data_IF_548732029276
#
_entry.id   IF_548732029276
#
_cell.length_a   1.000
_cell.length_b   1.000
_cell.length_c   1.000
_cell.angle_alpha   90.00
_cell.angle_beta   90.00
_cell.angle_gamma   90.00
#
_symmetry.space_group_name_H-M   'P 1'
#
loop_
_entity.id
_entity.type
_entity.pdbx_description
1 polymer ?
#
# COMPACT_ATOMS: atom_id res chain seq x y z
N UNK A 1 4.17 34.44 -28.48
CA UNK A 1 4.30 33.20 -28.84
C UNK A 1 3.91 32.59 -26.93
N UNK A 2 2.76 31.87 -27.01
CA UNK A 2 2.45 31.45 -25.50
C UNK A 2 2.82 30.28 -25.68
N UNK A 3 3.30 29.15 -25.01
CA UNK A 3 3.61 27.51 -25.04
C UNK A 3 1.60 27.07 -23.73
N UNK A 4 1.22 27.39 -25.10
CA UNK A 4 -0.25 26.34 -24.91
C UNK A 4 0.23 25.18 -24.12
N UNK A 5 0.93 24.84 -22.79
CA UNK A 5 0.77 23.67 -22.42
C UNK A 5 -0.04 23.11 -21.41
N UNK A 6 -0.84 22.33 -22.27
CA UNK A 6 -2.23 21.55 -21.78
C UNK A 6 -1.82 20.51 -21.11
N UNK A 7 -1.77 19.96 -20.08
CA UNK A 7 -1.41 18.55 -19.40
C UNK A 7 -2.78 17.66 -19.31
N UNK A 8 -2.88 17.13 -20.06
CA UNK A 8 -3.98 15.60 -20.37
C UNK A 8 -3.62 14.70 -19.07
N UNK A 9 -4.68 14.69 -18.22
CA UNK A 9 -4.71 14.11 -16.91
C UNK A 9 -5.53 12.91 -17.09
N UNK A 10 -4.94 12.01 -17.30
CA UNK A 10 -5.79 10.14 -17.61
C UNK A 10 -6.01 9.51 -16.27
N UNK A 11 -6.38 9.20 -15.56
CA UNK A 11 -6.52 8.29 -14.64
C UNK A 11 -7.20 7.20 -15.09
N UNK A 12 -6.61 5.82 -14.63
CA UNK A 12 -7.63 4.82 -14.90
C UNK A 12 -7.47 3.67 -13.38
N UNK A 13 -9.07 3.90 -12.71
CA UNK A 13 -9.64 3.15 -11.62
C UNK A 13 -8.85 1.77 -11.22
N UNK A 14 -8.98 0.70 -12.75
CA UNK A 14 -8.73 0.01 -12.96
C UNK A 14 -7.38 -0.61 -11.95
N UNK A 15 -6.26 0.85 -12.30
CA UNK A 15 -5.23 -0.06 -12.10
C UNK A 15 -4.68 0.44 -10.23
N UNK A 16 -5.75 1.00 -10.06
CA UNK A 16 -5.75 1.28 -8.08
C UNK A 16 -6.33 0.15 -7.62
N UNK A 17 -5.22 -0.60 -6.91
CA UNK A 17 -5.43 -1.68 -5.64
C UNK A 17 -5.86 -0.33 -4.39
N UNK A 18 -6.73 -1.07 -3.77
CA UNK A 18 -6.61 -0.71 -2.51
C UNK A 18 -6.04 -1.89 -1.32
N UNK A 19 -5.34 -1.30 -0.27
CA UNK A 19 -4.50 -1.95 0.83
C UNK A 19 -5.07 -1.32 1.95
N UNK A 20 -5.85 -2.67 2.47
CA UNK A 20 -6.52 -2.26 3.95
C UNK A 20 -4.97 -2.76 4.93
N UNK A 21 -5.04 -1.70 5.74
CA UNK A 21 -4.12 -2.11 7.21
C UNK A 21 -4.71 -1.78 7.97
N UNK A 22 -4.78 -3.08 8.96
CA UNK A 22 -4.90 -3.28 10.41
C UNK A 22 -4.03 -3.19 11.37
N UNK A 23 -3.51 -2.37 12.34
CA UNK A 23 -2.41 -2.19 13.66
C UNK A 23 -3.22 -3.32 14.57
N UNK A 24 -2.02 -3.29 15.63
CA UNK A 24 -2.34 -4.61 16.78
C UNK A 24 -3.21 -3.68 17.43
N UNK A 25 -3.37 -2.47 17.75
CA UNK A 25 -4.25 -1.64 18.88
C UNK A 25 -5.58 -1.50 17.81
N UNK A 26 -6.09 -2.64 16.42
CA UNK A 26 -7.18 -2.57 16.14
C UNK A 26 -7.26 -1.00 15.00
N UNK A 27 -6.67 -0.06 15.08
CA UNK A 27 -6.90 1.02 14.14
C UNK A 27 -6.41 0.12 12.54
N UNK A 28 -7.69 1.13 11.84
CA UNK A 28 -7.61 0.89 10.17
C UNK A 28 -7.96 1.70 9.59
N UNK A 29 -6.79 1.56 8.63
CA UNK A 29 -6.15 2.89 7.63
C UNK A 29 -6.25 1.53 6.08
N UNK A 30 -6.91 2.95 5.42
CA UNK A 30 -6.72 2.41 3.76
C UNK A 30 -6.11 3.13 2.97
N UNK A 31 -5.53 2.58 1.87
CA UNK A 31 -4.27 3.22 0.97
C UNK A 31 -4.61 2.92 -0.30
N UNK A 32 -4.49 3.86 -1.42
CA UNK A 32 -4.75 3.20 -2.79
C UNK A 32 -3.29 2.92 -3.56
N UNK A 33 -3.04 1.93 -3.68
CA UNK A 33 -1.45 2.18 -4.52
C UNK A 33 -1.79 1.42 -5.83
N UNK A 34 -1.13 1.75 -7.13
CA UNK A 34 -0.95 1.56 -8.60
C UNK A 34 -0.80 0.06 -8.60
N UNK A 35 -1.14 -0.58 -9.50
CA UNK A 35 -0.69 -2.20 -9.51
C UNK A 35 0.74 -2.79 -9.71
N UNK A 36 1.38 -1.80 -10.30
CA UNK A 36 2.90 -1.40 -10.46
C UNK A 36 3.87 -1.39 -9.64
N UNK A 37 3.29 -1.25 -8.40
CA UNK A 37 4.15 -0.99 -7.10
C UNK A 37 4.34 -1.96 -6.59
N UNK A 38 5.70 -2.50 -5.98
CA UNK A 38 6.12 -3.32 -5.33
C UNK A 38 5.80 -3.06 -3.86
N UNK A 39 5.79 -4.98 -3.31
CA UNK A 39 5.68 -4.71 -1.80
C UNK A 39 6.84 -4.09 -1.01
N UNK A 40 7.89 -3.34 -1.25
CA UNK A 40 8.18 -2.97 -0.74
C UNK A 40 7.94 -1.57 -0.63
N UNK A 41 7.85 -0.65 -1.63
CA UNK A 41 6.84 0.68 -1.88
C UNK A 41 6.27 0.66 -0.68
N UNK A 42 4.92 -0.67 -0.96
CA UNK A 42 3.85 -0.24 0.12
C UNK A 42 3.92 -0.23 1.76
N UNK A 43 5.23 -1.07 1.91
CA UNK A 43 5.50 -1.14 3.10
C UNK A 43 6.35 0.32 3.51
N UNK A 44 6.89 0.70 2.57
CA UNK A 44 8.28 1.59 2.94
C UNK A 44 7.02 3.19 3.14
N UNK A 45 5.68 3.28 2.42
CA UNK A 45 4.82 4.21 2.44
C UNK A 45 3.96 4.26 3.61
N UNK A 46 3.96 2.74 3.92
CA UNK A 46 2.99 2.21 5.21
C UNK A 46 3.91 3.00 6.36
N UNK A 47 4.90 2.48 6.34
CA UNK A 47 6.15 3.32 7.61
C UNK A 47 6.25 5.01 7.37
N UNK A 48 5.66 5.50 6.58
CA UNK A 48 6.23 7.13 6.71
C UNK A 48 4.64 7.47 7.02
N UNK A 49 3.97 6.87 6.72
CA UNK A 49 2.14 7.54 6.61
C UNK A 49 2.16 7.22 8.39
N UNK A 50 2.71 7.12 9.38
CA UNK A 50 2.24 7.58 10.69
C UNK A 50 3.15 7.18 11.77
N UNK A 51 3.66 7.58 12.91
CA UNK A 51 4.51 7.68 13.92
C UNK A 51 4.32 6.29 14.56
N UNK A 52 3.23 5.66 14.46
CA UNK A 52 3.56 4.42 15.36
C UNK A 52 3.56 3.12 14.19
N UNK A 53 3.97 3.64 13.26
CA UNK A 53 4.47 2.23 12.18
C UNK A 53 6.00 1.25 12.53
N UNK A 54 5.84 0.52 12.74
CA UNK A 54 7.55 -0.01 12.80
C UNK A 54 8.37 -0.25 11.29
N UNK A 55 9.73 -0.01 11.26
CA UNK A 55 10.28 0.11 9.81
C UNK A 55 9.79 -1.22 8.71
N UNK A 56 10.00 -0.69 7.82
CA UNK A 56 9.70 -1.66 6.72
C UNK A 56 10.19 -2.75 6.50
N UNK A 57 11.31 -3.14 7.36
CA UNK A 57 11.88 -4.48 7.81
C UNK A 57 11.13 -5.26 8.48
N UNK A 58 10.41 -4.79 9.35
CA UNK A 58 9.74 -5.35 10.44
C UNK A 58 8.44 -5.62 10.73
N UNK A 59 8.18 -5.08 9.36
CA UNK A 59 6.68 -5.21 8.52
C UNK A 59 6.46 -6.47 8.23
N UNK A 60 5.41 -7.22 8.74
CA UNK A 60 4.93 -8.49 8.25
C UNK A 60 3.59 -8.29 7.41
N UNK A 61 3.85 -8.85 6.92
CA UNK A 61 2.25 -8.75 5.40
C UNK A 61 1.70 -10.33 5.61
N UNK A 62 0.76 -10.03 5.91
CA UNK A 62 -0.28 -11.62 6.16
C UNK A 62 -1.60 -11.38 5.20
N UNK A 63 -1.78 -12.75 4.52
CA UNK A 63 -2.82 -12.76 3.64
C UNK A 63 -3.38 -13.89 3.80
N UNK A 64 -4.75 -13.91 4.20
CA UNK A 64 -4.94 -15.53 4.33
C UNK A 64 -4.60 -16.32 5.22
N UNK A 65 -4.20 -15.98 6.18
CA UNK A 65 -3.47 -16.35 7.25
C UNK A 65 -1.77 -16.60 6.59
N UNK A 66 -1.42 -16.24 5.83
CA UNK A 66 0.21 -16.59 5.11
C UNK A 66 0.95 -15.87 5.12
N UNK A 67 1.97 -15.34 5.42
CA UNK A 67 3.04 -14.69 4.68
C UNK A 67 3.15 -14.42 3.98
N UNK A 68 3.55 -13.20 2.80
CA UNK A 68 3.80 -12.77 2.01
C UNK A 68 4.60 -11.89 1.83
N UNK A 69 5.85 -11.95 0.47
CA UNK A 69 7.05 -11.47 0.22
C UNK A 69 7.18 -10.39 -1.01
N UNK A 70 6.55 -11.50 -2.10
CA UNK A 70 7.28 -10.73 -3.63
C UNK A 70 6.06 -11.18 -4.29
N UNK A 71 4.77 -11.66 -4.08
CA UNK A 71 3.63 -11.65 -5.13
C UNK A 71 2.50 -11.12 -4.16
N UNK A 72 1.82 -9.95 -5.14
CA UNK A 72 0.22 -9.35 -4.96
C UNK A 72 -0.67 -10.65 -5.30
N UNK A 73 -2.01 -11.25 -3.95
CA UNK A 73 -2.91 -11.93 -4.69
C UNK A 73 -4.36 -10.57 -5.10
N UNK A 74 -4.84 -10.93 -6.20
CA UNK A 74 -5.72 -10.44 -6.85
C UNK A 74 -6.60 -9.28 -6.22
N UNK A 75 -6.97 -9.88 -4.54
CA UNK A 75 -7.22 -8.69 -3.60
C UNK A 75 -6.68 -8.61 -2.01
N UNK A 76 -6.52 -7.78 -2.41
CA UNK A 76 -5.29 -7.97 -0.98
C UNK A 76 -5.76 -7.32 0.78
N UNK A 77 -5.81 -7.79 1.79
CA UNK A 77 -6.33 -7.36 3.10
C UNK A 77 -4.78 -7.60 3.60
N UNK A 78 -4.65 -6.34 3.89
CA UNK A 78 -3.42 -6.34 4.78
C UNK A 78 -3.61 -6.19 6.48
N UNK A 79 -2.99 -7.69 6.89
CA UNK A 79 -3.13 -7.53 8.23
C UNK A 79 -1.91 -7.36 9.08
N UNK A 80 -1.39 -6.33 9.54
CA UNK A 80 -0.06 -6.31 10.22
C UNK A 80 0.15 -6.24 11.84
N UNK A 81 0.50 -7.64 12.49
CA UNK A 81 0.75 -7.62 13.85
C UNK A 81 1.91 -7.20 14.09
N UNK A 82 1.92 -5.90 14.82
CA UNK A 82 3.34 -5.66 15.34
C UNK A 82 3.40 -6.41 16.64
N UNK A 83 4.25 -6.85 17.05
CA UNK A 83 5.20 -7.78 18.34
C UNK A 83 6.31 -7.04 18.82
#
# INVERSE_FOLDING_TARGET
MSDDNVLHLVIRLSDLRVVSVKTACGKKFKFHFDRSQSIGYVKQHIAKSGEDFIGPDDQQLIYDGKKIREEYPDRMMLSFSVF
#
